data_IF_043827103291
#
_entry.id   IF_043827103291
#
_cell.length_a   1.000
_cell.length_b   1.000
_cell.length_c   1.000
_cell.angle_alpha   90.00
_cell.angle_beta   90.00
_cell.angle_gamma   90.00
#
_symmetry.space_group_name_H-M   'P 1'
#
loop_
_entity.id
_entity.type
_entity.pdbx_description
1 polymer ?
#
# COMPACT_ATOMS: atom_id res chain seq x y z
N UNK A 1 19.71 -9.50 -1.88
CA UNK A 1 18.73 -10.30 -0.81
C UNK A 1 17.56 -9.67 -1.58
N UNK A 2 17.13 -11.11 -1.71
CA UNK A 2 15.20 -11.29 -1.80
C UNK A 2 14.20 -10.53 -0.69
N UNK A 3 13.49 -10.31 -0.81
CA UNK A 3 12.94 -9.75 0.32
C UNK A 3 11.19 -9.33 -0.30
N UNK A 4 10.43 -10.16 -0.62
CA UNK A 4 9.02 -10.05 -0.85
C UNK A 4 8.10 -9.38 0.29
N UNK A 5 7.42 -8.47 -0.25
CA UNK A 5 6.29 -7.90 0.77
C UNK A 5 5.99 -8.96 2.05
N UNK A 6 6.17 -8.42 3.17
CA UNK A 6 5.77 -9.13 4.25
C UNK A 6 7.03 -10.76 4.60
N UNK A 7 7.70 -10.85 3.88
CA UNK A 7 8.93 -11.31 4.05
C UNK A 7 10.70 -10.55 3.63
N UNK A 8 10.56 -9.53 4.62
CA UNK A 8 11.94 -8.42 4.64
C UNK A 8 12.98 -9.00 6.09
N UNK A 9 12.42 -9.78 7.04
CA UNK A 9 13.55 -9.99 7.86
C UNK A 9 15.21 -9.99 7.49
N UNK A 10 15.40 -11.13 6.31
CA UNK A 10 16.71 -11.26 6.22
C UNK A 10 17.43 -9.37 5.83
N UNK A 11 16.44 -8.86 4.44
CA UNK A 11 17.19 -7.89 4.10
C UNK A 11 17.48 -6.63 5.58
N UNK A 12 16.12 -6.45 6.23
CA UNK A 12 16.03 -5.83 7.16
C UNK A 12 17.55 -5.92 8.34
N UNK A 13 17.68 -7.19 8.78
CA UNK A 13 18.83 -7.59 9.03
C UNK A 13 20.33 -7.15 8.91
N UNK A 14 19.91 -7.41 7.51
CA UNK A 14 21.62 -6.53 6.71
C UNK A 14 21.84 -5.40 6.88
N UNK A 15 20.26 -4.78 6.83
CA UNK A 15 20.34 -2.78 6.43
C UNK A 15 20.81 -2.51 8.41
N UNK A 16 20.39 -3.21 9.08
CA UNK A 16 20.29 -2.88 10.55
C UNK A 16 22.20 -3.14 10.70
N UNK A 17 22.49 -3.77 10.22
CA UNK A 17 24.56 -4.57 9.99
C UNK A 17 25.23 -3.59 9.83
N UNK A 18 24.60 -2.82 8.45
CA UNK A 18 25.12 -2.02 7.82
C UNK A 18 25.14 -0.36 8.47
N UNK A 19 24.40 -0.12 9.25
CA UNK A 19 23.81 1.21 9.73
C UNK A 19 25.05 1.48 11.08
N UNK A 20 24.98 0.05 11.83
CA UNK A 20 25.99 0.04 12.82
C UNK A 20 27.40 0.13 12.32
N UNK A 21 27.86 -0.51 11.31
CA UNK A 21 28.69 -0.52 10.75
C UNK A 21 29.09 0.69 10.20
N UNK A 22 28.61 1.85 9.82
CA UNK A 22 28.58 2.98 9.10
C UNK A 22 28.74 3.92 10.79
N UNK A 23 28.80 3.23 11.85
CA UNK A 23 28.54 4.05 13.20
C UNK A 23 27.53 4.49 13.91
N UNK A 24 26.30 4.16 13.35
CA UNK A 24 25.20 4.67 14.49
C UNK A 24 25.12 3.49 15.38
N UNK A 25 25.22 3.87 16.45
CA UNK A 25 24.93 2.95 17.66
C UNK A 25 23.47 3.04 18.44
N UNK A 26 22.61 4.37 17.94
CA UNK A 26 21.38 4.44 19.13
C UNK A 26 20.58 3.79 17.15
N UNK A 27 20.33 2.33 17.38
CA UNK A 27 19.76 1.51 16.78
C UNK A 27 18.79 0.43 17.11
N UNK A 28 17.70 0.10 16.42
CA UNK A 28 17.07 -1.58 16.72
C UNK A 28 16.11 -1.79 15.54
N UNK A 29 15.93 -3.30 15.24
CA UNK A 29 14.69 -3.21 14.69
C UNK A 29 13.32 -3.48 15.14
N UNK A 30 12.43 -3.09 15.14
CA UNK A 30 11.45 -3.50 15.66
C UNK A 30 10.84 -4.87 15.54
N UNK A 31 9.34 -5.00 16.23
CA UNK A 31 8.68 -6.32 16.22
C UNK A 31 8.19 -6.38 14.55
N UNK A 32 7.91 -5.96 13.84
CA UNK A 32 7.81 -5.76 12.23
C UNK A 32 8.55 -5.75 11.48
N UNK A 33 9.79 -6.04 11.80
CA UNK A 33 11.60 -5.92 11.14
C UNK A 33 11.62 -4.38 10.84
N UNK A 34 10.60 -3.02 10.51
CA UNK A 34 11.64 -1.95 10.35
C UNK A 34 12.87 -1.49 11.32
N UNK A 35 13.62 -1.11 10.24
CA UNK A 35 15.01 -0.99 11.22
C UNK A 35 14.89 0.72 11.26
N UNK A 36 15.34 1.04 12.67
CA UNK A 36 15.21 2.34 12.88
C UNK A 36 16.38 3.14 13.75
N UNK A 37 17.11 3.51 13.13
CA UNK A 37 18.23 4.52 13.80
C UNK A 37 18.72 6.11 13.55
N UNK A 38 19.32 6.39 14.62
CA UNK A 38 19.04 7.78 15.03
C UNK A 38 20.57 8.28 15.30
N UNK A 39 21.00 9.50 14.43
CA UNK A 39 22.21 10.15 14.19
C UNK A 39 21.73 11.28 15.48
N UNK A 40 22.46 11.30 16.43
CA UNK A 40 21.88 12.61 17.38
C UNK A 40 22.56 13.49 17.05
N UNK A 41 21.70 14.75 17.01
CA UNK A 41 21.86 16.29 17.04
C UNK A 41 22.65 17.44 17.95
N UNK A 42 22.88 18.32 17.54
CA UNK A 42 23.48 19.03 18.85
C UNK A 42 22.71 19.94 19.66
N UNK A 43 21.68 20.47 19.25
CA UNK A 43 20.73 21.48 19.38
C UNK A 43 19.98 21.06 20.39
N UNK A 44 19.89 19.87 20.45
CA UNK A 44 18.52 19.21 21.74
C UNK A 44 17.30 19.99 21.50
N UNK A 45 16.97 19.89 20.34
CA UNK A 45 15.66 20.52 19.96
C UNK A 45 14.46 19.99 20.23
N UNK A 46 14.45 18.78 20.55
CA UNK A 46 13.36 17.82 20.59
C UNK A 46 12.46 16.91 19.18
N UNK A 47 13.31 17.96 17.77
CA UNK A 47 13.03 17.95 16.80
C UNK A 47 14.00 17.13 15.42
N UNK A 48 13.42 16.25 14.59
CA UNK A 48 14.26 15.94 13.51
C UNK A 48 13.61 15.67 12.56
N UNK A 49 14.64 14.87 11.43
CA UNK A 49 14.13 14.94 10.26
C UNK A 49 13.96 13.20 10.02
N UNK A 50 13.27 12.59 9.03
CA UNK A 50 13.25 11.12 9.04
C UNK A 50 13.54 11.15 7.45
N UNK A 51 14.24 10.14 7.75
CA UNK A 51 15.01 9.64 6.10
C UNK A 51 14.85 8.46 5.93
N UNK A 52 14.20 7.82 4.85
CA UNK A 52 13.46 6.70 4.85
C UNK A 52 13.64 5.89 3.20
N UNK A 53 13.29 4.51 3.28
CA UNK A 53 13.71 3.99 1.98
C UNK A 53 13.37 2.47 2.31
N UNK A 54 12.21 2.28 1.45
CA UNK A 54 11.43 -0.01 1.83
C UNK A 54 12.31 -0.59 1.79
N UNK A 55 12.26 -1.93 2.81
CA UNK A 55 13.02 -3.10 2.52
C UNK A 55 11.99 -4.14 1.51
N UNK A 56 11.32 -3.78 1.54
CA UNK A 56 10.06 -5.07 0.50
C UNK A 56 10.51 -4.65 -0.87
N UNK A 57 9.84 -5.68 -1.53
CA UNK A 57 10.10 -5.17 -3.29
C UNK A 57 8.71 -6.31 -3.71
N UNK A 58 8.49 -5.95 -4.75
CA UNK A 58 7.23 -6.95 -5.80
C UNK A 58 7.64 -7.89 -6.39
N UNK A 59 8.52 -8.62 -6.06
CA UNK A 59 9.69 -9.51 -6.45
C UNK A 59 9.36 -10.53 -5.56
N UNK A 60 9.22 -12.20 -6.15
CA UNK A 60 9.20 -13.36 -5.42
C UNK A 60 10.22 -13.89 -5.69
N UNK A 61 9.95 -14.84 -4.17
CA UNK A 61 11.42 -15.37 -4.05
C UNK A 61 12.00 -16.40 -5.45
N UNK A 62 12.99 -16.31 -5.43
CA UNK A 62 13.87 -16.93 -6.89
C UNK A 62 14.06 -16.20 -8.06
N UNK A 63 13.26 -15.05 -7.91
CA UNK A 63 13.15 -13.74 -9.11
C UNK A 63 14.41 -13.44 -9.28
N UNK A 64 15.52 -13.08 -7.99
CA UNK A 64 16.64 -12.69 -8.09
C UNK A 64 17.64 -13.80 -8.46
N UNK A 65 18.07 -13.84 -9.81
CA UNK A 65 19.06 -14.78 -10.18
C UNK A 65 20.09 -14.29 -9.85
N UNK A 66 20.72 -12.80 -10.04
CA UNK A 66 21.79 -12.23 -9.86
C UNK A 66 22.25 -11.28 -10.15
N UNK A 67 23.41 -9.99 -10.03
CA UNK A 67 23.09 -9.05 -10.33
C UNK A 67 24.54 -8.29 -11.55
N UNK A 68 23.53 -7.92 -12.63
CA UNK A 68 24.16 -8.12 -13.84
C UNK A 68 24.90 -6.69 -13.83
N UNK A 69 25.93 -6.51 -14.73
CA UNK A 69 26.47 -4.65 -14.85
C UNK A 69 26.65 -4.81 -16.68
N UNK A 70 25.84 -4.25 -17.09
CA UNK A 70 26.15 -3.63 -18.48
C UNK A 70 27.62 -3.00 -18.91
N UNK A 71 27.47 -2.73 -20.03
CA UNK A 71 28.81 -2.35 -20.79
C UNK A 71 28.81 -0.35 -20.55
N UNK A 72 27.61 -0.31 -19.98
CA UNK A 72 27.37 1.66 -19.93
C UNK A 72 27.91 1.42 -17.64
N UNK A 73 27.30 0.41 -17.57
CA UNK A 73 28.22 0.14 -16.35
C UNK A 73 26.94 0.21 -15.05
N UNK A 74 25.81 0.01 -15.34
CA UNK A 74 24.65 0.13 -15.50
C UNK A 74 24.15 -1.37 -14.41
N UNK A 75 23.48 -1.12 -13.18
CA UNK A 75 23.59 -2.33 -12.71
C UNK A 75 21.76 -2.96 -12.89
N UNK A 76 21.91 -4.06 -12.90
CA UNK A 76 20.73 -4.68 -13.26
C UNK A 76 20.04 -5.90 -12.52
N UNK A 77 19.21 -5.68 -11.42
CA UNK A 77 18.76 -6.74 -10.49
C UNK A 77 17.44 -6.37 -10.13
N UNK A 78 16.68 -7.74 -10.03
CA UNK A 78 15.03 -6.91 -9.52
C UNK A 78 15.10 -6.54 -7.66
N UNK A 79 14.41 -5.25 -7.91
CA UNK A 79 14.36 -4.75 -6.52
C UNK A 79 15.36 -4.09 -6.81
N UNK A 80 16.67 -3.65 -7.39
CA UNK A 80 17.35 -2.47 -6.96
C UNK A 80 17.08 -1.53 -7.19
N UNK A 81 16.26 -0.74 -8.13
CA UNK A 81 15.72 0.24 -8.17
C UNK A 81 14.57 1.24 -7.41
N UNK A 82 13.80 0.30 -7.00
CA UNK A 82 12.49 0.15 -6.19
C UNK A 82 12.57 -1.16 -5.31
N UNK A 83 13.20 -0.86 -3.93
CA UNK A 83 13.78 0.40 -3.12
C UNK A 83 15.13 -0.01 -2.60
N UNK A 84 16.16 -0.57 -3.07
CA UNK A 84 17.50 -1.18 -2.60
C UNK A 84 18.56 0.20 -3.07
N UNK A 85 18.31 0.95 -3.63
CA UNK A 85 18.45 1.97 -3.92
C UNK A 85 18.66 2.93 -2.98
N UNK A 86 17.24 3.51 -2.43
CA UNK A 86 17.54 4.48 -1.28
C UNK A 86 18.08 4.05 0.00
N UNK A 87 17.28 2.40 -0.06
CA UNK A 87 18.34 2.32 1.50
C UNK A 87 20.03 2.51 1.40
N UNK A 88 20.45 2.33 0.25
CA UNK A 88 21.65 2.79 -0.22
C UNK A 88 22.25 4.15 0.09
N UNK A 89 20.84 4.96 -0.41
CA UNK A 89 21.52 6.04 -0.37
C UNK A 89 21.55 7.41 1.11
N UNK A 90 20.41 6.96 1.82
CA UNK A 90 20.45 7.03 3.21
C UNK A 90 21.64 6.44 4.13
N UNK A 91 22.06 4.87 3.58
CA UNK A 91 23.49 4.44 4.22
C UNK A 91 24.87 5.66 3.36
N UNK A 92 24.21 5.78 2.37
CA UNK A 92 25.45 7.04 1.78
C UNK A 92 25.38 8.23 2.53
N UNK A 93 24.20 9.14 2.90
CA UNK A 93 24.13 10.05 3.57
C UNK A 93 25.00 9.97 4.79
N UNK A 94 24.38 8.75 5.69
CA UNK A 94 24.99 8.29 6.88
C UNK A 94 26.32 8.40 7.02
N UNK A 95 26.99 8.05 5.61
CA UNK A 95 28.37 7.81 5.65
C UNK A 95 28.80 9.34 5.70
N UNK A 96 28.27 9.83 5.08
CA UNK A 96 28.69 11.14 4.57
C UNK A 96 29.29 12.61 5.98
N UNK A 97 28.12 12.60 6.87
CA UNK A 97 27.77 13.06 7.78
C UNK A 97 28.89 12.71 8.74
N UNK A 98 29.43 10.89 8.87
CA UNK A 98 30.87 10.36 9.80
C UNK A 98 31.91 10.83 9.00
N UNK A 99 32.14 11.04 7.63
CA UNK A 99 33.92 11.38 7.25
C UNK A 99 33.72 12.68 7.43
N UNK A 100 32.58 13.43 7.33
CA UNK A 100 33.35 15.00 7.23
C UNK A 100 33.08 15.67 8.62
N UNK A 101 32.52 14.31 9.86
CA UNK A 101 32.76 15.15 10.96
C UNK A 101 31.52 16.26 11.52
N UNK A 102 30.55 16.08 10.75
CA UNK A 102 29.11 16.44 10.55
C UNK A 102 28.48 16.40 11.36
N UNK A 103 27.81 17.22 12.50
CA UNK A 103 26.74 16.90 13.51
C UNK A 103 25.25 17.95 12.92
N UNK A 104 23.95 17.19 13.05
CA UNK A 104 23.53 17.75 12.50
C UNK A 104 22.64 19.13 13.82
N UNK A 105 21.95 20.19 13.55
CA UNK A 105 21.42 20.73 14.60
C UNK A 105 20.28 19.51 15.46
N UNK A 106 19.36 19.03 14.54
CA UNK A 106 18.32 18.46 15.11
C UNK A 106 18.63 16.90 14.85
N UNK A 107 17.93 15.79 15.42
CA UNK A 107 18.41 14.61 15.14
C UNK A 107 18.09 14.18 13.80
N UNK A 108 18.75 12.98 13.63
CA UNK A 108 18.38 12.18 12.24
C UNK A 108 17.74 11.05 12.23
N UNK A 109 16.90 10.78 11.51
CA UNK A 109 16.41 9.14 12.01
C UNK A 109 16.80 8.80 10.43
N UNK A 110 17.58 7.65 9.97
CA UNK A 110 17.73 6.56 9.17
C UNK A 110 16.81 5.52 9.27
N UNK A 111 15.79 5.36 8.31
CA UNK A 111 14.95 4.26 8.48
C UNK A 111 14.63 2.84 7.09
N UNK A 112 15.09 1.98 7.45
CA UNK A 112 14.09 1.16 6.78
C UNK A 112 13.04 0.45 6.66
N UNK A 113 11.80 0.72 6.09
CA UNK A 113 10.99 0.34 6.58
C UNK A 113 10.02 -1.25 5.26
N UNK A 114 8.95 -1.99 5.73
CA UNK A 114 8.77 -2.97 5.76
C UNK A 114 7.32 -2.58 5.17
N UNK A 115 6.88 -3.41 4.03
CA UNK A 115 5.54 -3.46 4.08
C UNK A 115 4.77 -2.20 3.01
N UNK A 116 5.99 -1.91 2.20
CA UNK A 116 5.21 -0.42 1.66
C UNK A 116 4.52 -0.82 0.40
N UNK A 117 5.60 -2.28 -0.65
CA UNK A 117 4.00 -2.42 -1.72
C UNK A 117 3.03 -3.25 -1.53
N UNK A 118 2.31 -2.84 -2.87
CA UNK A 118 1.04 -3.80 -3.09
C UNK A 118 0.35 -3.97 -1.67
N UNK A 119 -0.11 -5.34 -1.49
CA UNK A 119 -0.97 -5.13 -0.06
C UNK A 119 -0.40 -4.68 1.36
N UNK A 120 0.81 -4.87 1.43
CA UNK A 120 1.75 -4.37 2.20
C UNK A 120 1.01 -2.98 2.73
N UNK A 121 0.56 -2.11 1.74
CA UNK A 121 -0.12 -0.53 2.02
C UNK A 121 0.71 0.29 3.21
N UNK A 122 1.93 0.42 2.75
CA UNK A 122 3.12 1.53 3.65
C UNK A 122 2.69 1.07 4.79
N UNK A 123 2.39 -0.30 5.66
CA UNK A 123 2.46 -0.80 6.91
C UNK A 123 3.67 0.01 8.01
N UNK A 124 4.49 0.07 7.23
CA UNK A 124 6.24 -0.21 7.82
C UNK A 124 6.56 1.10 8.68
N UNK A 125 5.90 2.14 7.26
CA UNK A 125 5.92 3.90 8.04
C UNK A 125 5.13 4.25 8.66
N UNK A 126 4.05 3.56 8.50
CA UNK A 126 2.86 3.97 9.37
C UNK A 126 2.95 4.03 10.95
N UNK A 127 3.80 2.24 11.37
CA UNK A 127 3.91 1.84 12.61
C UNK A 127 5.55 2.98 13.05
N UNK A 128 6.18 3.00 11.91
CA UNK A 128 7.56 4.10 12.62
C UNK A 128 6.75 5.46 12.90
N UNK A 129 6.29 5.60 12.02
CA UNK A 129 5.68 7.07 12.58
C UNK A 129 4.56 7.16 13.92
N UNK A 130 4.01 6.39 14.19
CA UNK A 130 3.45 5.83 14.95
C UNK A 130 4.16 5.55 16.84
N UNK A 131 5.48 5.01 16.32
CA UNK A 131 6.46 4.96 17.55
C UNK A 131 7.61 6.29 17.49
N UNK A 132 7.50 7.22 16.51
CA UNK A 132 8.06 8.01 16.61
C UNK A 132 7.63 9.42 17.56
N UNK A 133 6.01 9.49 17.20
CA UNK A 133 4.76 10.59 17.46
C UNK A 133 5.30 11.09 18.76
N UNK A 134 5.46 10.41 19.75
CA UNK A 134 5.45 10.70 20.98
C UNK A 134 7.12 10.99 21.36
N UNK A 135 8.06 10.77 20.54
CA UNK A 135 9.69 10.44 21.00
C UNK A 135 10.08 11.90 20.34
N UNK A 136 9.55 12.29 19.44
CA UNK A 136 10.31 13.46 18.46
C UNK A 136 9.33 14.27 17.76
N UNK A 137 9.11 15.70 17.60
CA UNK A 137 8.56 16.70 16.92
C UNK A 137 9.28 16.58 15.26
N UNK A 138 8.96 15.24 14.17
CA UNK A 138 9.62 15.46 12.96
C UNK A 138 8.94 16.84 12.15
N UNK A 139 9.95 17.57 11.77
CA UNK A 139 9.85 18.11 10.71
C UNK A 139 9.79 18.60 9.29
N UNK A 140 10.05 17.20 8.98
CA UNK A 140 10.50 16.95 7.89
C UNK A 140 10.46 15.25 7.51
N UNK A 141 10.30 14.86 6.56
CA UNK A 141 10.30 13.29 6.08
C UNK A 141 10.50 12.97 4.48
N UNK A 142 11.45 12.59 4.53
CA UNK A 142 12.37 12.64 3.25
C UNK A 142 11.84 10.92 2.76
N UNK A 143 11.04 10.37 1.97
CA UNK A 143 11.18 9.17 1.52
C UNK A 143 11.73 9.25 0.67
N UNK A 144 12.89 8.25 0.17
CA UNK A 144 13.79 7.68 -1.16
C UNK A 144 13.01 6.88 -1.83
N UNK A 145 12.59 7.35 -3.00
CA UNK A 145 11.73 5.87 -3.48
C UNK A 145 11.97 6.63 -5.45
N UNK A 146 11.97 5.36 -6.18
CA UNK A 146 11.50 5.00 -7.64
C UNK A 146 12.99 5.62 -8.46
N UNK A 147 12.68 5.83 -9.64
CA UNK A 147 13.46 5.94 -10.30
C UNK A 147 14.76 7.14 -10.72
N UNK A 148 13.99 8.28 -10.65
CA UNK A 148 14.72 9.68 -10.82
C UNK A 148 15.12 10.14 -9.37
N UNK A 149 16.53 10.97 -9.53
CA UNK A 149 16.91 11.77 -8.51
C UNK A 149 16.32 13.55 -8.92
N UNK A 150 15.61 13.69 -9.68
CA UNK A 150 15.34 14.67 -10.11
C UNK A 150 13.87 15.11 -10.17
N UNK A 151 12.98 14.18 -9.57
CA UNK A 151 11.70 14.96 -9.27
C UNK A 151 11.56 14.89 -7.66
N UNK A 152 10.79 15.62 -7.32
CA UNK A 152 10.31 15.92 -5.92
C UNK A 152 8.71 16.07 -5.86
N UNK A 153 8.61 14.63 -5.07
CA UNK A 153 6.87 14.40 -5.17
C UNK A 153 6.27 15.51 -3.66
N UNK A 154 5.73 16.24 -3.66
CA UNK A 154 4.88 16.75 -2.63
C UNK A 154 3.84 16.73 -2.34
N UNK A 155 3.04 16.16 -3.04
CA UNK A 155 1.45 14.98 -3.29
C UNK A 155 1.42 13.68 -3.22
N UNK A 156 0.93 13.30 -2.48
CA UNK A 156 0.29 11.85 -1.92
C UNK A 156 -0.90 11.48 -2.48
N UNK A 157 -1.04 10.53 -3.77
CA UNK A 157 -2.29 9.71 -4.45
C UNK A 157 -2.82 9.26 -3.49
N UNK A 158 -4.09 9.38 -2.62
CA UNK A 158 -4.56 8.24 -1.56
C UNK A 158 -5.26 7.31 -2.13
N UNK A 159 -5.85 5.89 -2.12
CA UNK A 159 -5.86 4.87 -2.26
C UNK A 159 -6.24 4.02 -1.54
N UNK A 160 -7.84 3.04 -2.03
CA UNK A 160 -8.43 2.24 -1.23
C UNK A 160 -8.59 1.06 -1.94
N UNK A 161 -8.67 -0.12 -1.43
CA UNK A 161 -9.06 -1.32 -2.30
C UNK A 161 -10.24 -1.82 -1.30
N UNK A 162 -11.02 -2.38 -1.92
CA UNK A 162 -12.36 -3.36 -1.48
C UNK A 162 -11.75 -4.52 -1.84
N UNK A 163 -12.53 -5.40 -0.79
CA UNK A 163 -12.91 -6.74 -1.20
C UNK A 163 -14.89 -7.01 -1.37
N UNK A 164 -14.97 -7.16 -1.81
CA UNK A 164 -16.74 -6.96 -1.86
C UNK A 164 -17.15 -8.76 -2.38
N UNK A 165 -17.73 -9.24 -1.32
CA UNK A 165 -18.22 -10.61 -1.01
C UNK A 165 -19.05 -10.74 -1.08
N UNK A 166 -20.42 -11.68 -1.81
CA UNK A 166 -21.84 -11.44 -2.07
C UNK A 166 -21.86 -13.57 -1.77
N UNK A 167 -23.07 -13.60 -0.93
CA UNK A 167 -23.42 -15.17 -0.85
C UNK A 167 -25.22 -14.95 -0.95
N UNK A 168 -25.39 -15.94 -1.51
CA UNK A 168 -26.73 -16.47 -1.46
C UNK A 168 -26.97 -18.01 -1.50
N UNK A 169 -28.36 -18.20 -1.80
CA UNK A 169 -29.08 -19.86 -1.47
C UNK A 169 -28.17 -20.63 -2.28
N UNK A 170 -27.79 -20.66 -3.37
CA UNK A 170 -27.40 -21.15 -4.81
C UNK A 170 -28.45 -22.54 -4.77
N UNK A 171 -28.16 -23.28 -5.84
CA UNK A 171 -28.86 -24.25 -5.84
C UNK A 171 -29.37 -24.91 -7.70
N UNK A 172 -30.08 -25.73 -8.11
CA UNK A 172 -29.81 -26.25 -8.98
C UNK A 172 -30.88 -25.29 -10.22
N UNK A 173 -30.26 -24.82 -11.21
CA UNK A 173 -30.61 -23.73 -12.17
C UNK A 173 -31.88 -23.94 -12.50
N UNK A 174 -32.23 -25.36 -13.00
CA UNK A 174 -33.63 -25.57 -13.21
C UNK A 174 -34.75 -25.88 -11.93
N UNK A 175 -34.64 -26.28 -11.29
CA UNK A 175 -35.51 -26.44 -10.14
C UNK A 175 -35.76 -25.52 -8.56
N UNK A 176 -34.72 -24.68 -8.24
CA UNK A 176 -34.32 -23.48 -7.83
C UNK A 176 -34.49 -21.89 -8.78
N UNK A 177 -34.97 -22.05 -9.85
CA UNK A 177 -34.72 -21.06 -10.48
C UNK A 177 -35.31 -19.21 -10.19
N UNK A 178 -36.21 -19.97 -9.10
CA UNK A 178 -37.07 -18.51 -8.46
C UNK A 178 -35.64 -17.68 -7.55
N UNK A 179 -34.99 -18.57 -7.24
CA UNK A 179 -33.87 -18.01 -5.92
C UNK A 179 -32.52 -17.27 -6.61
N UNK A 180 -31.99 -16.01 -5.63
CA UNK A 180 -31.37 -14.98 -5.84
C UNK A 180 -30.15 -15.43 -6.07
N UNK A 181 -29.30 -14.82 -6.84
CA UNK A 181 -27.95 -15.38 -7.80
C UNK A 181 -26.70 -14.11 -6.48
N UNK A 182 -25.72 -15.13 -5.88
CA UNK A 182 -25.08 -13.83 -6.20
C UNK A 182 -24.08 -13.07 -7.14
N UNK A 183 -24.05 -14.02 -8.48
CA UNK A 183 -23.19 -13.44 -9.43
C UNK A 183 -24.08 -12.39 -9.97
N UNK A 184 -25.68 -13.05 -10.42
CA UNK A 184 -26.67 -11.51 -10.66
C UNK A 184 -26.26 -10.46 -10.24
N UNK A 185 -25.97 -10.45 -8.90
CA UNK A 185 -26.37 -9.29 -7.63
C UNK A 185 -24.94 -8.73 -8.00
N UNK A 186 -23.64 -9.57 -7.72
CA UNK A 186 -22.78 -8.95 -8.34
C UNK A 186 -22.20 -8.14 -9.80
N UNK A 187 -22.77 -7.92 -10.95
CA UNK A 187 -23.39 -7.84 -12.16
C UNK A 187 -24.03 -6.65 -11.80
N UNK A 188 -25.26 -6.74 -11.22
CA UNK A 188 -25.65 -5.44 -11.06
C UNK A 188 -25.14 -4.43 -9.55
N UNK A 189 -24.19 -4.46 -9.44
CA UNK A 189 -23.66 -3.90 -8.34
C UNK A 189 -22.40 -2.77 -9.23
N UNK A 190 -21.26 -4.08 -9.94
CA UNK A 190 -20.57 -3.42 -10.85
C UNK A 190 -21.28 -2.55 -12.17
N UNK A 191 -22.24 -3.02 -12.47
CA UNK A 191 -22.85 -2.18 -13.40
C UNK A 191 -23.45 -0.96 -12.94
N UNK A 192 -23.91 -0.78 -11.42
CA UNK A 192 -24.23 0.83 -10.65
C UNK A 192 -22.78 1.62 -10.51
N UNK A 193 -21.85 0.55 -9.62
CA UNK A 193 -20.64 1.19 -10.29
C UNK A 193 -19.43 1.62 -11.01
N UNK A 194 -19.94 1.29 -12.58
CA UNK A 194 -19.81 1.32 -13.75
C UNK A 194 -20.49 2.68 -14.45
N UNK A 195 -21.15 3.56 -13.37
CA UNK A 195 -22.34 4.94 -13.69
C UNK A 195 -21.69 5.88 -12.63
N UNK A 196 -20.37 5.58 -11.64
CA UNK A 196 -19.92 6.29 -10.75
C UNK A 196 -19.16 7.19 -12.20
N UNK A 197 -19.36 8.47 -12.25
CA UNK A 197 -18.15 9.24 -13.04
C UNK A 197 -17.14 10.26 -12.41
N UNK A 198 -15.81 9.47 -11.70
CA UNK A 198 -14.96 10.35 -10.98
C UNK A 198 -14.43 11.71 -11.22
N UNK A 199 -14.55 12.84 -10.29
CA UNK A 199 -14.41 13.72 -10.99
C UNK A 199 -12.51 13.60 -11.67
N UNK A 200 -12.08 14.42 -12.55
CA UNK A 200 -11.19 14.39 -13.37
C UNK A 200 -10.13 15.59 -12.36
N UNK A 201 -10.46 16.74 -11.79
CA UNK A 201 -10.33 17.45 -10.88
C UNK A 201 -10.62 17.64 -9.78
N UNK A 202 -9.95 17.07 -8.32
CA UNK A 202 -8.69 16.54 -8.31
C UNK A 202 -8.70 15.57 -9.07
N UNK A 203 -7.48 14.25 -9.39
CA UNK A 203 -7.87 13.45 -10.11
C UNK A 203 -7.82 12.19 -9.25
N UNK A 204 -9.55 11.56 -9.99
CA UNK A 204 -9.59 10.64 -9.13
C UNK A 204 -9.84 9.26 -9.97
N UNK A 205 -9.99 8.22 -9.68
CA UNK A 205 -9.82 6.75 -10.58
C UNK A 205 -10.90 5.74 -9.97
N UNK A 206 -11.48 5.34 -10.64
CA UNK A 206 -12.18 4.20 -10.21
C UNK A 206 -12.29 3.33 -10.97
N UNK A 207 -12.30 1.38 -10.75
CA UNK A 207 -11.96 0.43 -11.59
C UNK A 207 -12.32 -1.20 -10.34
N UNK A 208 -13.21 -1.49 -11.26
CA UNK A 208 -13.50 -3.02 -10.92
C UNK A 208 -12.34 -3.62 -11.52
N UNK A 209 -11.31 -4.43 -10.62
CA UNK A 209 -10.47 -4.75 -11.55
C UNK A 209 -10.39 -6.66 -11.47
N UNK A 210 -11.13 -7.26 -10.56
CA UNK A 210 -11.35 -8.42 -10.34
C UNK A 210 -12.83 -9.17 -10.06
N UNK A 211 -13.17 -10.00 -10.58
CA UNK A 211 -14.50 -10.63 -10.11
C UNK A 211 -14.31 -12.15 -10.59
N UNK A 212 -14.81 -13.45 -9.55
CA UNK A 212 -15.22 -13.93 -9.42
C UNK A 212 -16.46 -14.64 -8.86
N UNK A 213 -17.01 -16.10 -8.97
CA UNK A 213 -17.98 -16.50 -8.65
C UNK A 213 -18.11 -17.80 -9.32
N UNK A 214 -19.27 -18.26 -8.63
CA UNK A 214 -20.34 -19.89 -8.67
C UNK A 214 -19.28 -21.08 -9.58
N UNK A 215 -19.96 -22.39 -9.45
CA UNK A 215 -19.13 -23.81 -8.90
C UNK A 215 -19.86 -24.64 -10.64
N UNK A 216 -20.66 -24.66 -11.22
CA UNK A 216 -21.23 -25.09 -12.72
C UNK A 216 -22.10 -24.18 -13.41
N UNK A 217 -21.93 -24.48 -14.33
CA UNK A 217 -22.89 -23.54 -15.53
C UNK A 217 -24.35 -24.39 -15.29
N UNK A 218 -24.91 -25.39 -14.53
CA UNK A 218 -26.27 -25.80 -14.14
C UNK A 218 -26.39 -25.15 -12.82
N UNK A 219 -25.82 -24.45 -12.14
CA UNK A 219 -25.86 -24.03 -10.39
C UNK A 219 -26.28 -22.26 -10.53
N UNK A 220 -27.25 -22.13 -9.72
CA UNK A 220 -27.01 -20.39 -9.12
C UNK A 220 -26.00 -20.67 -7.95
N UNK A 221 -25.67 -19.69 -8.44
CA UNK A 221 -24.46 -19.25 -7.65
C UNK A 221 -24.08 -19.20 -6.44
N UNK A 222 -24.11 -19.76 -5.46
CA UNK A 222 -23.60 -19.45 -3.66
C UNK A 222 -22.75 -18.30 -3.64
N UNK A 223 -21.77 -17.71 -3.99
CA UNK A 223 -20.51 -17.01 -3.92
C UNK A 223 -20.05 -16.14 -5.13
N UNK A 224 -19.81 -14.91 -4.76
CA UNK A 224 -19.13 -14.33 -6.18
C UNK A 224 -18.51 -13.37 -5.13
N UNK A 225 -16.83 -13.13 -5.64
CA UNK A 225 -16.31 -11.85 -5.04
C UNK A 225 -15.85 -10.83 -6.12
N UNK A 226 -15.39 -9.84 -6.02
CA UNK A 226 -14.74 -8.80 -7.29
C UNK A 226 -14.19 -7.91 -6.39
N UNK A 227 -13.29 -7.17 -6.65
CA UNK A 227 -12.29 -6.78 -6.46
C UNK A 227 -12.42 -4.84 -6.83
N UNK A 228 -12.10 -3.97 -5.98
CA UNK A 228 -12.58 -2.19 -6.58
C UNK A 228 -10.88 -2.01 -6.16
N UNK A 229 -10.20 -0.84 -7.06
CA UNK A 229 -9.33 0.44 -6.73
C UNK A 229 -9.94 1.40 -6.68
N UNK A 230 -9.69 2.22 -5.66
CA UNK A 230 -10.36 3.86 -6.08
C UNK A 230 -8.97 4.63 -5.40
N UNK A 231 -8.39 5.28 -6.49
CA UNK A 231 -7.37 6.57 -5.83
C UNK A 231 -8.10 7.95 -6.11
N UNK A 232 -7.73 8.89 -5.19
CA UNK A 232 -7.54 10.17 -5.68
C UNK A 232 -6.21 11.39 -5.23
N UNK A 233 -6.47 12.07 -5.62
CA UNK A 233 -4.92 13.15 -5.42
C UNK A 233 -5.73 13.88 -3.88
N UNK A 234 -6.81 13.98 -3.51
CA UNK A 234 -7.99 14.43 -2.60
C UNK A 234 -8.18 13.54 -1.95
N UNK A 235 -7.99 13.85 -0.37
CA UNK A 235 -9.30 12.66 0.67
C UNK A 235 -10.33 13.24 0.80
N UNK A 236 -10.56 14.43 0.29
CA UNK A 236 -12.29 14.69 0.42
C UNK A 236 -13.29 13.42 -0.83
N UNK A 237 -12.41 14.00 -1.93
CA UNK A 237 -13.07 13.07 -3.32
C UNK A 237 -12.62 11.79 -2.82
N UNK A 238 -11.68 11.10 -2.68
CA UNK A 238 -11.39 9.96 -2.11
C UNK A 238 -12.38 9.17 -1.30
N UNK A 239 -13.18 9.83 -0.19
CA UNK A 239 -14.01 9.31 0.47
C UNK A 239 -15.71 9.81 0.03
N UNK A 240 -15.68 10.45 -0.98
CA UNK A 240 -17.19 10.66 -1.98
C UNK A 240 -16.82 9.71 -2.92
N UNK A 241 -16.11 9.35 -3.08
CA UNK A 241 -16.08 7.83 -4.16
C UNK A 241 -16.36 6.87 -3.17
N UNK A 242 -15.59 6.45 -1.92
CA UNK A 242 -15.89 5.59 -1.75
C UNK A 242 -17.16 4.89 -1.11
N UNK A 243 -18.12 6.19 -0.47
CA UNK A 243 -19.51 6.46 -0.13
C UNK A 243 -20.49 6.07 -1.65
N UNK A 244 -19.99 6.24 -2.60
CA UNK A 244 -20.90 5.95 -4.23
C UNK A 244 -20.64 4.66 -4.13
N UNK A 245 -19.42 4.08 -3.83
CA UNK A 245 -19.96 2.68 -4.24
C UNK A 245 -20.18 1.99 -3.26
N UNK A 246 -20.05 2.48 -2.32
CA UNK A 246 -21.10 1.45 -1.18
C UNK A 246 -22.59 1.59 -1.55
N UNK A 247 -22.60 3.03 -2.20
CA UNK A 247 -24.87 2.78 -2.36
C UNK A 247 -24.32 2.02 -3.33
N UNK A 248 -24.02 2.44 -4.15
CA UNK A 248 -23.77 1.87 -5.85
C UNK A 248 -23.78 -0.17 -5.39
N UNK A 249 -22.92 -0.73 -4.34
CA UNK A 249 -23.06 -2.11 -4.16
C UNK A 249 -24.34 -2.53 -3.72
N UNK A 250 -24.85 -1.67 -2.36
CA UNK A 250 -26.13 -1.84 -2.10
C UNK A 250 -27.39 -1.99 -2.75
N UNK A 251 -27.31 -1.30 -3.73
CA UNK A 251 -28.31 -0.91 -4.41
C UNK A 251 -28.23 -2.02 -5.44
N UNK A 252 -27.23 -2.78 -6.09
CA UNK A 252 -27.51 -4.08 -6.89
C UNK A 252 -28.15 -5.33 -6.24
N UNK A 253 -27.48 -5.14 -4.74
CA UNK A 253 -27.86 -5.91 -4.05
C UNK A 253 -29.98 -6.00 -3.79
N UNK A 254 -30.14 -4.63 -3.49
CA UNK A 254 -31.57 -4.69 -3.52
C UNK A 254 -32.64 -5.30 -5.06
N UNK A 255 -31.84 -4.78 -5.99
CA UNK A 255 -32.65 -5.00 -7.32
C UNK A 255 -32.29 -6.50 -7.42
N UNK A 256 -31.36 -7.34 -7.20
CA UNK A 256 -31.71 -9.05 -6.69
C UNK A 256 -32.47 -8.94 -6.14
N UNK A 257 -32.23 -9.00 -4.71
CA UNK A 257 -33.19 -9.17 -3.69
C UNK A 257 -35.12 -9.10 -3.58
N UNK A 258 -34.94 -7.95 -4.38
CA UNK A 258 -36.27 -7.70 -4.75
C UNK A 258 -36.64 -7.99 -6.08
N UNK A 259 -36.63 -9.05 -6.57
CA UNK A 259 -36.79 -9.27 -7.86
C UNK A 259 -37.90 -10.07 -7.67
N UNK A 260 -39.68 -10.39 -8.66
CA UNK A 260 -40.28 -10.75 -8.99
C UNK A 260 -40.21 -12.72 -8.69
N UNK A 261 -40.70 -12.87 -7.71
CA UNK A 261 -40.80 -14.37 -7.56
C UNK A 261 -39.19 -15.07 -6.84
N UNK A 262 -38.26 -13.24 -6.12
CA UNK A 262 -37.04 -14.23 -5.72
C UNK A 262 -37.21 -15.03 -4.62
N UNK A 263 -36.80 -15.93 -4.15
CA UNK A 263 -36.31 -17.02 -3.20
C UNK A 263 -35.04 -16.91 -2.65
N UNK A 264 -34.90 -16.48 -0.96
CA UNK A 264 -33.92 -16.76 -0.46
C UNK A 264 -33.28 -15.68 0.45
N UNK A 265 -32.09 -15.46 0.79
CA UNK A 265 -31.61 -14.18 0.98
C UNK A 265 -29.56 -14.02 0.48
N UNK A 266 -29.47 -12.72 0.45
CA UNK A 266 -28.25 -12.43 0.26
C UNK A 266 -27.35 -11.69 1.42
N UNK A 267 -26.32 -12.35 1.63
CA UNK A 267 -25.37 -11.77 2.20
C UNK A 267 -24.20 -10.67 2.09
N UNK A 268 -23.76 -9.31 2.26
CA UNK A 268 -23.11 -8.86 1.89
C UNK A 268 -21.69 -8.53 2.72
N UNK A 269 -20.65 -8.88 2.53
CA UNK A 269 -19.19 -8.25 2.76
C UNK A 269 -18.65 -7.36 2.09
N UNK A 270 -18.20 -6.47 2.89
CA UNK A 270 -17.39 -5.14 2.45
C UNK A 270 -16.07 -5.54 3.21
N UNK A 271 -14.89 -5.86 2.81
CA UNK A 271 -13.78 -5.50 3.37
C UNK A 271 -12.72 -4.66 2.73
N UNK A 272 -12.17 -3.49 3.54
CA UNK A 272 -11.20 -2.32 3.10
C UNK A 272 -10.18 -3.07 3.15
N UNK A 273 -9.68 -3.89 2.20
CA UNK A 273 -8.23 -4.48 2.13
C UNK A 273 -6.83 -3.41 2.25
N UNK A 274 -7.00 -2.37 1.45
CA UNK A 274 -6.37 -1.17 1.80
C UNK A 274 -6.64 0.44 1.67
N UNK A 275 -6.07 0.78 2.94
CA UNK A 275 -6.77 2.18 3.00
C UNK A 275 -5.20 3.14 3.35
N UNK A 276 -4.83 4.05 2.21
CA UNK A 276 -3.60 4.87 2.10
C UNK A 276 -4.36 6.46 2.28
N UNK A 277 -3.97 7.08 2.99
CA UNK A 277 -4.76 8.73 2.88
C UNK A 277 -3.89 9.52 1.63
N UNK A 278 -4.55 10.22 1.16
CA UNK A 278 -4.02 11.17 0.10
C UNK A 278 -3.47 12.58 0.78
N UNK A 279 -2.11 13.06 0.63
CA UNK A 279 -1.90 13.82 1.64
C UNK A 279 -1.29 15.22 0.53
N UNK A 280 -0.91 16.22 0.77
CA UNK A 280 -0.58 17.62 -0.02
C UNK A 280 0.86 18.15 1.36
N UNK A 281 1.78 18.58 0.96
CA UNK A 281 2.75 19.10 1.77
C UNK A 281 2.13 20.90 1.37
N UNK A 282 1.85 22.20 2.42
CA UNK A 282 1.99 23.24 2.06
C UNK A 282 3.04 23.73 1.12
N UNK A 283 2.41 25.06 0.23
CA UNK A 283 3.36 25.12 -0.91
C UNK A 283 4.29 26.44 -0.28
N UNK A 284 4.13 26.64 1.41
CA UNK A 284 5.52 27.25 1.90
C UNK A 284 6.55 27.28 3.03
#
# INVERSE_FOLDING_TARGET
IEAPTGHEKAKAERYLSMLREAGLDDIYMDEHFNVIGKLHGTGNTGCSVLLEGHLDTVFSFGDVKGIETDAEGRIHCPGICDDTRAIAANLAVLRAFKAANLRPVHDIYFCGTVCEEGLGGMKGMAWTLDQLKDKTKLLATISIDGATAEIFYANATGMIDLEVTIEGPGGHAWTACERVSAIHTAGLAIAEIAKIVPPKDPKTTLTVSLIEGGQAIHAIAQKAVFKINARSNSQAALNEIEEQIYHAIRRGVEVEQKKEGGEGELSLSIEKTLDVPAGSQPDD
#
